data_IF_090820982728
#
_entry.id   IF_090820982728
#
_cell.length_a   1.000
_cell.length_b   1.000
_cell.length_c   1.000
_cell.angle_alpha   90.00
_cell.angle_beta   90.00
_cell.angle_gamma   90.00
#
_symmetry.space_group_name_H-M   'P 1'
#
loop_
_entity.id
_entity.type
_entity.pdbx_description
1 polymer ?
#
# COMPACT_ATOMS: atom_id res chain seq x y z
N UNK A 1 70.79 10.76 45.41
CA UNK A 1 69.52 11.30 45.32
C UNK A 1 68.68 10.21 45.38
N UNK A 2 68.28 8.82 46.90
CA UNK A 2 67.54 8.11 46.40
C UNK A 2 66.23 8.04 45.81
N UNK A 3 65.91 7.06 44.97
CA UNK A 3 64.43 7.00 44.42
C UNK A 3 63.61 5.84 45.51
N UNK A 4 62.79 6.40 46.35
CA UNK A 4 61.94 5.49 47.16
C UNK A 4 60.77 5.29 46.16
N UNK A 5 61.28 3.90 45.95
CA UNK A 5 60.15 2.94 45.23
C UNK A 5 59.22 2.70 46.45
N UNK A 6 58.05 3.42 46.29
CA UNK A 6 56.47 3.00 46.91
C UNK A 6 56.42 1.26 46.81
N UNK A 7 56.20 0.63 47.97
CA UNK A 7 55.90 -0.39 47.63
C UNK A 7 54.48 -0.42 48.54
N UNK A 8 53.59 -1.56 47.15
CA UNK A 8 52.11 -1.67 47.46
C UNK A 8 51.74 -1.76 48.38
N UNK A 9 51.17 -1.00 49.37
CA UNK A 9 50.22 -1.61 50.35
C UNK A 9 49.66 -3.12 50.62
N UNK A 10 49.97 -4.10 51.17
CA UNK A 10 49.44 -5.52 51.24
C UNK A 10 47.75 -4.68 51.84
N UNK A 11 46.72 -4.98 51.10
CA UNK A 11 45.34 -5.03 50.87
C UNK A 11 44.36 -5.85 52.63
N UNK A 12 43.89 -5.44 53.53
CA UNK A 12 43.41 -6.56 54.27
C UNK A 12 42.82 -7.72 53.76
N UNK A 13 42.88 -8.68 54.35
CA UNK A 13 41.94 -9.74 54.09
C UNK A 13 40.35 -10.05 54.33
N UNK A 14 39.44 -10.00 53.93
CA UNK A 14 37.75 -9.71 54.03
C UNK A 14 37.74 -11.20 55.08
N UNK A 15 36.81 -11.05 56.23
CA UNK A 15 36.50 -11.86 56.77
C UNK A 15 35.42 -12.63 56.89
N UNK A 16 35.01 -13.78 56.51
CA UNK A 16 34.01 -15.14 56.23
C UNK A 16 32.81 -14.21 56.07
N UNK A 17 32.54 -13.63 57.41
CA UNK A 17 31.53 -12.82 57.28
C UNK A 17 30.81 -11.88 56.25
N UNK A 18 31.95 -10.83 55.87
CA UNK A 18 32.16 -9.90 55.36
C UNK A 18 31.98 -10.62 53.60
N UNK A 19 33.18 -11.71 53.42
CA UNK A 19 32.27 -12.39 52.06
C UNK A 19 31.18 -12.71 51.88
N UNK A 20 30.56 -13.51 53.22
CA UNK A 20 29.23 -13.81 53.13
C UNK A 20 28.03 -13.18 52.77
N UNK A 21 28.42 -11.53 53.23
CA UNK A 21 27.34 -10.63 52.93
C UNK A 21 27.98 -9.93 51.70
N UNK A 22 28.79 -10.01 50.98
CA UNK A 22 29.19 -9.21 50.04
C UNK A 22 28.44 -10.39 48.38
N UNK A 23 28.53 -11.64 49.22
CA UNK A 23 28.08 -12.51 47.70
C UNK A 23 26.73 -12.50 47.87
N UNK A 24 26.20 -12.00 49.28
CA UNK A 24 24.42 -11.84 48.88
C UNK A 24 24.38 -10.70 48.09
N UNK A 25 24.93 -9.51 48.47
CA UNK A 25 24.67 -8.23 47.87
C UNK A 25 24.49 -8.74 46.21
N UNK A 26 25.86 -9.00 46.17
CA UNK A 26 26.11 -9.47 44.44
C UNK A 26 25.16 -10.53 43.77
N UNK A 27 24.68 -11.26 44.50
CA UNK A 27 23.51 -12.10 43.93
C UNK A 27 22.47 -11.53 43.98
N UNK A 28 22.07 -10.58 44.54
CA UNK A 28 20.94 -9.73 44.67
C UNK A 28 20.82 -8.75 43.11
N UNK A 29 21.66 -8.11 43.50
CA UNK A 29 22.19 -7.35 41.89
C UNK A 29 21.91 -8.21 40.91
N UNK A 30 22.86 -9.38 40.71
CA UNK A 30 22.32 -10.15 39.44
C UNK A 30 21.63 -10.59 39.05
N UNK A 31 20.56 -11.26 40.47
CA UNK A 31 18.79 -11.37 39.82
C UNK A 31 17.89 -10.59 39.43
N UNK A 32 18.55 -9.11 40.19
CA UNK A 32 17.34 -8.51 39.72
C UNK A 32 18.07 -7.74 38.21
N UNK A 33 18.96 -7.84 37.80
CA UNK A 33 19.49 -7.50 36.23
C UNK A 33 18.95 -8.48 35.45
N UNK A 34 19.42 -9.80 35.91
CA UNK A 34 18.49 -10.59 34.96
C UNK A 34 17.00 -10.46 34.78
N UNK A 35 16.26 -10.18 35.94
CA UNK A 35 14.93 -9.65 35.95
C UNK A 35 14.31 -8.32 34.41
N UNK A 36 15.50 -7.54 34.81
CA UNK A 36 15.32 -6.68 34.00
C UNK A 36 15.19 -6.60 32.89
N UNK A 37 16.49 -7.55 32.20
CA UNK A 37 16.89 -8.04 30.79
C UNK A 37 15.72 -8.90 30.37
N UNK A 38 14.66 -9.89 31.20
CA UNK A 38 14.00 -10.36 30.56
C UNK A 38 12.79 -9.55 30.38
N UNK A 39 12.35 -8.65 31.21
CA UNK A 39 11.57 -7.80 30.61
C UNK A 39 11.87 -7.02 29.62
N UNK A 40 12.72 -6.58 29.53
CA UNK A 40 13.45 -5.81 27.89
C UNK A 40 12.78 -6.29 26.72
N UNK A 41 13.48 -7.98 27.01
CA UNK A 41 13.42 -9.11 26.08
C UNK A 41 11.60 -9.36 25.68
N UNK A 42 11.05 -9.36 26.47
CA UNK A 42 9.53 -9.43 26.26
C UNK A 42 9.04 -8.51 25.76
N UNK A 43 9.28 -7.28 26.50
CA UNK A 43 8.85 -5.99 25.48
C UNK A 43 9.13 -5.96 24.38
N UNK A 44 10.56 -6.34 23.94
CA UNK A 44 10.89 -6.18 22.54
C UNK A 44 10.37 -6.90 21.57
N UNK A 45 9.89 -8.40 22.03
CA UNK A 45 9.35 -9.38 21.53
C UNK A 45 7.87 -8.78 21.07
N UNK A 46 7.31 -8.16 21.81
CA UNK A 46 5.55 -7.53 21.98
C UNK A 46 5.87 -6.81 20.97
N UNK A 47 6.56 -5.55 20.49
CA UNK A 47 7.04 -4.68 19.47
C UNK A 47 7.15 -5.38 18.63
N UNK A 48 8.02 -6.27 18.27
CA UNK A 48 8.30 -7.19 16.70
C UNK A 48 6.78 -7.41 16.41
N UNK A 49 6.03 -8.26 17.27
CA UNK A 49 4.80 -8.98 16.86
C UNK A 49 3.79 -8.01 16.11
N UNK A 50 3.79 -6.82 16.90
CA UNK A 50 2.94 -5.35 16.96
C UNK A 50 3.41 -4.98 15.54
N UNK A 51 4.55 -5.26 15.42
CA UNK A 51 4.89 -4.57 13.97
C UNK A 51 4.45 -5.15 13.11
N UNK A 52 4.94 -6.54 12.88
CA UNK A 52 4.66 -7.24 12.04
C UNK A 52 2.87 -7.27 11.46
N UNK A 53 2.63 -7.36 12.88
CA UNK A 53 0.85 -7.24 12.34
C UNK A 53 0.24 -6.29 11.65
N UNK A 54 1.09 -4.64 11.77
CA UNK A 54 0.94 -3.82 11.12
C UNK A 54 0.95 -3.26 9.54
N UNK A 55 2.44 -4.16 9.37
CA UNK A 55 3.27 -3.97 8.24
C UNK A 55 2.06 -5.28 7.15
N UNK A 56 1.54 -6.14 7.64
CA UNK A 56 0.87 -7.21 7.20
C UNK A 56 -0.37 -6.62 7.08
N UNK A 57 -1.60 -5.65 7.89
CA UNK A 57 -2.43 -4.97 7.55
C UNK A 57 -2.25 -4.28 6.04
N UNK A 58 -1.48 -3.67 6.84
CA UNK A 58 -0.90 -1.89 5.70
C UNK A 58 -0.80 -2.89 4.24
N UNK A 59 0.31 -4.09 4.07
CA UNK A 59 0.21 -4.58 2.81
C UNK A 59 -0.89 -5.65 2.36
N UNK A 60 -2.22 -5.68 3.52
CA UNK A 60 -3.56 -6.02 3.49
C UNK A 60 -4.35 -4.87 2.27
N UNK A 61 -4.23 -4.29 3.04
CA UNK A 61 -4.73 -3.02 2.94
C UNK A 61 -4.36 -1.94 1.23
N UNK A 62 -2.96 -2.35 0.75
CA UNK A 62 -2.71 -1.57 -0.62
C UNK A 62 -3.02 -2.89 -1.44
N UNK A 63 -3.09 -4.46 -1.08
CA UNK A 63 -3.32 -5.19 -2.50
C UNK A 63 -5.13 -4.94 -2.51
N UNK A 64 -5.92 -4.88 -1.38
CA UNK A 64 -7.25 -4.33 -1.51
C UNK A 64 -7.85 -3.57 -2.18
N UNK A 65 -6.78 -2.05 -2.02
CA UNK A 65 -6.40 -0.79 -3.16
C UNK A 65 -6.58 -1.35 -4.49
N UNK A 66 -5.74 -1.75 -5.13
CA UNK A 66 -5.26 -2.54 -5.99
C UNK A 66 -5.90 -3.51 -7.06
N UNK A 67 -6.78 -4.12 -6.35
CA UNK A 67 -7.58 -5.14 -6.70
C UNK A 67 -9.07 -4.28 -7.10
N UNK A 68 -9.52 -3.06 -6.05
CA UNK A 68 -10.59 -2.37 -6.45
C UNK A 68 -10.05 -1.30 -7.50
N UNK A 69 -9.32 -0.97 -8.08
CA UNK A 69 -8.79 -0.34 -8.72
C UNK A 69 -8.98 -1.29 -10.26
N UNK A 70 -7.88 -2.67 -10.12
CA UNK A 70 -8.24 -3.24 -11.52
C UNK A 70 -9.85 -3.77 -11.75
N UNK A 71 -10.77 -3.97 -10.79
CA UNK A 71 -11.97 -3.96 -11.11
C UNK A 71 -12.68 -2.07 -11.58
N UNK A 72 -12.54 -1.64 -11.12
CA UNK A 72 -12.86 -0.40 -11.38
C UNK A 72 -12.43 -0.41 -13.46
N UNK A 73 -11.04 -0.27 -13.50
CA UNK A 73 -10.64 -0.25 -14.44
C UNK A 73 -11.47 -1.04 -15.68
N UNK A 74 -11.61 -2.48 -15.44
CA UNK A 74 -12.25 -3.17 -16.28
C UNK A 74 -13.33 -2.90 -16.11
N UNK A 75 -14.19 -2.49 -15.24
CA UNK A 75 -15.29 -2.12 -15.48
C UNK A 75 -15.99 -0.99 -16.48
N UNK A 76 -14.72 0.19 -16.61
CA UNK A 76 -14.88 1.56 -17.40
C UNK A 76 -14.63 0.95 -19.09
N UNK A 77 -13.70 0.18 -18.94
CA UNK A 77 -13.15 -0.40 -19.98
C UNK A 77 -14.48 -1.29 -20.74
N UNK A 78 -14.91 -1.83 -20.03
CA UNK A 78 -16.50 -2.46 -20.85
C UNK A 78 -17.72 -1.69 -21.24
N UNK A 79 -18.21 -0.55 -20.20
CA UNK A 79 -18.39 0.49 -20.40
C UNK A 79 -18.34 1.27 -21.72
N UNK A 80 -16.89 1.38 -21.90
CA UNK A 80 -16.74 1.95 -22.79
C UNK A 80 -16.91 2.01 -24.21
N UNK A 81 -16.29 -0.36 -24.40
CA UNK A 81 -16.61 -1.10 -25.26
C UNK A 81 -18.34 -1.14 -25.75
N UNK A 82 -18.91 -0.86 -24.89
CA UNK A 82 -20.80 -0.81 -25.13
C UNK A 82 -20.50 0.49 -25.67
N UNK A 83 -20.18 1.42 -25.26
CA UNK A 83 -20.84 2.72 -25.75
C UNK A 83 -19.84 2.84 -27.33
N UNK A 84 -19.18 2.28 -27.42
CA UNK A 84 -18.41 2.49 -28.52
C UNK A 84 -19.07 1.62 -29.96
N UNK A 85 -19.61 0.69 -29.23
CA UNK A 85 -20.69 -0.69 -30.22
C UNK A 85 -22.02 -0.07 -30.70
N UNK A 86 -22.23 1.26 -29.77
CA UNK A 86 -23.18 1.93 -30.29
C UNK A 86 -23.25 2.66 -31.31
N UNK A 87 -21.94 3.25 -31.78
CA UNK A 87 -21.70 3.42 -33.26
C UNK A 87 -21.83 2.92 -34.54
N UNK A 88 -21.87 1.33 -33.85
CA UNK A 88 -21.35 0.54 -35.17
C UNK A 88 -22.85 -0.40 -35.34
N UNK A 89 -23.69 0.33 -34.28
CA UNK A 89 -25.23 -0.10 -35.03
C UNK A 89 -25.78 0.79 -35.81
N UNK A 90 -26.89 0.45 -36.69
CA UNK A 90 -27.66 1.20 -37.09
C UNK A 90 -28.73 1.39 -36.72
N UNK A 91 -29.64 0.40 -35.29
CA UNK A 91 -30.84 0.79 -34.29
C UNK A 91 -30.20 1.43 -33.05
N UNK A 92 -29.14 1.62 -32.93
CA UNK A 92 -28.99 2.00 -31.73
C UNK A 92 -28.98 3.45 -31.74
N UNK A 93 -29.82 4.33 -30.92
CA UNK A 93 -30.66 5.24 -31.01
C UNK A 93 -29.61 6.59 -30.33
N UNK A 94 -29.14 7.89 -30.49
CA UNK A 94 -28.89 8.94 -29.95
C UNK A 94 -28.78 8.91 -28.49
N UNK A 95 -30.40 8.59 -27.90
CA UNK A 95 -30.50 9.21 -26.20
C UNK A 95 -30.25 7.87 -25.68
N UNK A 96 -29.94 6.85 -26.12
CA UNK A 96 -29.56 5.76 -25.29
C UNK A 96 -27.82 6.13 -24.59
N UNK A 97 -27.21 5.97 -25.99
CA UNK A 97 -25.76 6.86 -25.97
C UNK A 97 -25.50 7.71 -24.52
N UNK A 98 -26.30 8.89 -24.68
CA UNK A 98 -26.04 10.06 -24.11
C UNK A 98 -26.55 9.55 -22.53
N UNK A 99 -27.28 8.55 -22.18
CA UNK A 99 -27.77 7.88 -20.93
C UNK A 99 -26.41 7.27 -20.50
N UNK A 100 -25.60 6.61 -21.44
CA UNK A 100 -24.50 5.79 -21.14
C UNK A 100 -23.56 6.78 -20.49
N UNK A 101 -23.18 7.55 -21.33
CA UNK A 101 -22.18 8.62 -21.32
C UNK A 101 -22.43 9.65 -19.89
N UNK A 102 -23.41 9.52 -19.52
CA UNK A 102 -24.01 10.68 -18.31
C UNK A 102 -23.49 9.52 -16.82
N UNK A 103 -23.84 8.27 -17.35
CA UNK A 103 -23.93 7.64 -16.51
C UNK A 103 -22.27 6.83 -16.08
N UNK A 104 -21.43 7.09 -17.22
CA UNK A 104 -20.10 6.69 -16.97
C UNK A 104 -19.70 7.88 -16.34
N UNK A 105 -19.88 9.02 -16.87
CA UNK A 105 -19.00 10.31 -15.87
C UNK A 105 -19.63 10.85 -14.87
N UNK A 106 -21.17 10.28 -14.06
CA UNK A 106 -21.37 9.98 -13.00
C UNK A 106 -20.64 9.14 -12.43
N UNK A 107 -20.01 8.17 -12.71
CA UNK A 107 -19.42 6.75 -11.86
C UNK A 107 -17.77 7.74 -11.40
N UNK A 108 -17.38 8.08 -12.91
CA UNK A 108 -15.88 8.30 -12.79
C UNK A 108 -15.78 9.84 -11.82
N UNK A 109 -16.76 10.81 -11.69
CA UNK A 109 -17.17 11.91 -10.49
C UNK A 109 -17.17 11.63 -9.07
N UNK A 110 -17.99 10.46 -8.96
CA UNK A 110 -18.45 9.71 -7.99
C UNK A 110 -17.05 8.94 -6.93
N UNK A 111 -16.65 8.15 -7.66
CA UNK A 111 -16.00 7.14 -7.66
C UNK A 111 -13.85 7.70 -6.91
N UNK A 112 -13.63 7.39 -5.76
CA UNK A 112 -12.70 8.18 -5.50
C UNK A 112 -11.35 7.65 -6.43
N UNK A 113 -11.23 6.57 -6.47
CA UNK A 113 -9.93 6.03 -8.04
C UNK A 113 -10.22 6.36 -8.60
N UNK A 114 -11.35 6.53 -9.70
CA UNK A 114 -11.37 7.22 -10.50
C UNK A 114 -11.14 9.46 -10.62
N UNK A 115 -11.36 9.29 -9.73
CA UNK A 115 -10.92 11.07 -9.30
C UNK A 115 -9.04 11.14 -9.35
N UNK A 116 -8.65 9.99 -8.61
CA UNK A 116 -7.06 10.21 -8.21
C UNK A 116 -6.80 9.67 -9.51
N UNK A 117 -6.92 9.42 -10.45
CA UNK A 117 -6.47 8.97 -11.90
C UNK A 117 -6.64 9.82 -12.60
N UNK A 118 -7.94 10.64 -12.25
CA UNK A 118 -8.49 11.81 -13.36
C UNK A 118 -8.95 10.95 -14.60
N UNK A 119 -9.86 10.49 -14.59
CA UNK A 119 -10.87 10.08 -15.48
C UNK A 119 -12.06 11.06 -16.25
N UNK A 120 -12.56 11.90 -15.62
CA UNK A 120 -13.28 12.56 -15.68
C UNK A 120 -12.95 13.06 -17.15
N UNK A 121 -11.89 14.12 -16.81
CA UNK A 121 -10.99 14.90 -18.36
C UNK A 121 -10.91 13.78 -19.41
N UNK A 122 -10.15 12.70 -19.08
CA UNK A 122 -10.25 11.77 -20.25
C UNK A 122 -11.13 11.18 -20.73
N UNK A 123 -11.87 10.80 -19.96
CA UNK A 123 -13.64 10.76 -20.32
C UNK A 123 -14.53 11.78 -21.02
N UNK A 124 -14.53 12.58 -21.11
CA UNK A 124 -15.16 13.90 -21.24
C UNK A 124 -14.42 13.98 -22.77
N UNK A 125 -13.00 13.67 -23.27
CA UNK A 125 -12.15 13.83 -24.53
C UNK A 125 -12.79 12.53 -25.59
N UNK A 126 -12.72 11.95 -24.78
CA UNK A 126 -13.05 10.33 -25.42
C UNK A 126 -14.78 10.40 -26.31
N UNK A 127 -15.50 11.12 -25.36
CA UNK A 127 -16.70 11.20 -25.66
C UNK A 127 -16.72 12.42 -26.88
N UNK A 128 -16.18 13.66 -27.34
CA UNK A 128 -16.33 14.18 -27.91
C UNK A 128 -15.70 13.44 -29.25
N UNK A 129 -14.43 12.72 -29.70
CA UNK A 129 -13.72 12.32 -30.34
C UNK A 129 -13.81 11.19 -30.82
N UNK A 130 -13.75 10.19 -29.97
CA UNK A 130 -14.36 9.03 -30.28
C UNK A 130 -16.03 8.87 -30.37
N UNK A 131 -16.43 9.32 -32.21
CA UNK A 131 -18.11 9.30 -32.65
C UNK A 131 -18.06 8.40 -33.75
N UNK A 132 -17.26 7.78 -33.59
CA UNK A 132 -17.78 6.94 -35.11
C UNK A 132 -17.13 5.41 -34.88
N UNK A 133 -17.99 4.49 -35.86
CA UNK A 133 -17.33 2.96 -35.79
C UNK A 133 -15.84 2.98 -36.69
N UNK A 134 -14.86 2.45 -36.73
CA UNK A 134 -14.24 2.48 -37.36
C UNK A 134 -13.76 1.31 -38.71
N UNK A 135 -14.73 0.35 -38.86
CA UNK A 135 -15.53 -0.56 -39.99
C UNK A 135 -16.58 -0.65 -40.20
N UNK A 136 -17.66 -0.37 -40.77
CA UNK A 136 -19.11 -0.43 -40.81
C UNK A 136 -19.25 -2.07 -40.73
N UNK A 137 -18.58 -2.99 -41.11
CA UNK A 137 -18.65 -4.86 -40.45
C UNK A 137 -17.69 -5.31 -39.56
N UNK A 138 -16.89 -4.59 -38.85
CA UNK A 138 -15.92 -4.56 -37.85
C UNK A 138 -16.70 -5.56 -36.71
N UNK A 139 -16.29 -6.92 -36.73
CA UNK A 139 -16.74 -7.98 -35.34
C UNK A 139 -15.87 -7.66 -34.53
N UNK A 140 -14.52 -7.13 -34.56
CA UNK A 140 -13.61 -6.85 -33.60
C UNK A 140 -13.85 -5.62 -32.99
N UNK A 141 -14.39 -5.44 -31.94
CA UNK A 141 -14.45 -4.21 -31.27
C UNK A 141 -13.33 -3.28 -30.74
N UNK A 142 -12.16 -3.96 -30.87
CA UNK A 142 -11.08 -3.33 -30.16
C UNK A 142 -10.52 -2.26 -31.28
N UNK A 143 -10.76 -2.42 -32.53
CA UNK A 143 -10.24 -1.59 -33.02
C UNK A 143 -11.49 -0.70 -33.20
N UNK A 144 -12.63 -0.03 -32.35
CA UNK A 144 -13.30 1.30 -32.20
C UNK A 144 -12.67 2.17 -31.16
N UNK A 145 -12.82 2.92 -31.27
CA UNK A 145 -12.34 4.13 -30.44
C UNK A 145 -10.92 4.10 -29.92
N UNK A 146 -10.20 4.66 -30.73
CA UNK A 146 -8.37 4.51 -30.80
C UNK A 146 -8.16 5.64 -29.38
N UNK A 147 -8.78 6.70 -29.20
CA UNK A 147 -8.40 7.16 -28.16
C UNK A 147 -8.67 6.75 -26.87
N UNK A 148 -10.01 6.25 -26.97
CA UNK A 148 -10.56 5.13 -25.74
C UNK A 148 -9.53 4.26 -25.62
N UNK A 149 -8.85 3.73 -26.10
CA UNK A 149 -7.64 2.95 -25.92
C UNK A 149 -6.30 2.87 -25.53
N UNK A 150 -6.32 4.41 -25.92
CA UNK A 150 -5.19 5.18 -25.35
C UNK A 150 -4.96 5.52 -23.61
N UNK A 151 -6.24 6.17 -24.10
CA UNK A 151 -6.93 6.85 -22.41
C UNK A 151 -6.63 5.44 -21.19
N UNK A 152 -7.36 4.40 -21.83
CA UNK A 152 -7.22 3.17 -20.81
C UNK A 152 -5.91 2.56 -20.80
N UNK A 153 -4.95 2.40 -21.62
CA UNK A 153 -3.89 2.27 -21.19
C UNK A 153 -2.86 2.95 -20.12
N UNK A 154 -2.94 4.14 -20.61
CA UNK A 154 -2.62 5.39 -19.73
C UNK A 154 -3.05 5.69 -18.01
N UNK A 155 -4.69 4.82 -18.06
CA UNK A 155 -5.03 4.80 -16.70
C UNK A 155 -4.52 3.59 -15.79
N UNK A 156 -4.53 2.58 -17.18
CA UNK A 156 -3.61 0.99 -16.48
C UNK A 156 -2.29 1.30 -15.97
N UNK A 157 -1.44 2.22 -16.83
CA UNK A 157 -0.13 2.77 -15.91
C UNK A 157 0.17 3.67 -15.07
N UNK A 158 -0.73 4.36 -14.83
CA UNK A 158 -0.77 5.25 -13.63
C UNK A 158 -1.25 4.49 -12.04
N UNK A 159 -1.01 3.46 -12.37
CA UNK A 159 -1.58 2.03 -11.10
C UNK A 159 -0.32 1.47 -10.57
N UNK A 160 0.92 1.93 -11.10
CA UNK A 160 2.26 1.45 -10.86
C UNK A 160 3.26 2.58 -10.28
#
# INVERSE_FOLDING_TARGET
MNNAKREPEAGQSLNPLQYAVLAAVFGTAVRYIQKLNAKDKEQIEKYKQLKKMYDSNEKKSQLERQNQAKELLKHFEQLLMVRQSMFCSPFIHHQHRLEIEKDILSKATTDPIAKEIGMEEDLKEIFQRDKHCAEKWNSDGRKNGKLMWNKILKWKSKKD
#
